data_IF_811076431427
#
_entry.id   IF_811076431427
#
_cell.length_a   1.000
_cell.length_b   1.000
_cell.length_c   1.000
_cell.angle_alpha   90.00
_cell.angle_beta   90.00
_cell.angle_gamma   90.00
#
_symmetry.space_group_name_H-M   'P 1'
#
loop_
_entity.id
_entity.type
_entity.pdbx_description
1 polymer ?
#
# COMPACT_ATOMS: atom_id res chain seq x y z
N UNK A 1 10.25 -22.88 -31.59
CA UNK A 1 9.52 -23.52 -30.72
C UNK A 1 10.43 -23.52 -28.98
N UNK A 2 11.48 -24.02 -28.70
CA UNK A 2 12.22 -23.65 -27.86
C UNK A 2 12.63 -22.30 -27.19
N UNK A 3 13.27 -21.44 -28.60
CA UNK A 3 13.21 -20.23 -27.83
C UNK A 3 12.50 -18.95 -27.49
N UNK A 4 10.78 -19.36 -27.55
CA UNK A 4 9.84 -18.85 -26.92
C UNK A 4 9.78 -18.93 -25.99
N UNK A 5 9.52 -20.37 -25.75
CA UNK A 5 10.28 -21.08 -24.35
C UNK A 5 10.66 -20.46 -23.29
N UNK A 6 12.41 -20.66 -23.90
CA UNK A 6 13.28 -20.28 -22.91
C UNK A 6 13.25 -18.58 -23.01
N UNK A 7 13.20 -18.11 -23.80
CA UNK A 7 13.59 -16.60 -23.58
C UNK A 7 12.44 -15.74 -23.19
N UNK A 8 11.07 -16.04 -24.21
CA UNK A 8 10.00 -15.58 -23.26
C UNK A 8 9.01 -15.68 -22.38
N UNK A 9 8.90 -17.06 -22.26
CA UNK A 9 8.24 -17.57 -21.11
C UNK A 9 9.31 -17.89 -19.77
N UNK A 10 10.74 -17.98 -20.09
CA UNK A 10 11.73 -17.63 -19.24
C UNK A 10 11.45 -16.49 -18.47
N UNK A 11 11.69 -15.54 -19.22
CA UNK A 11 11.73 -14.11 -18.94
C UNK A 11 10.53 -13.57 -18.45
N UNK A 12 9.15 -13.85 -18.44
CA UNK A 12 7.89 -13.64 -18.52
C UNK A 12 7.81 -14.60 -16.90
N UNK A 13 8.21 -16.11 -16.64
CA UNK A 13 8.16 -15.93 -14.93
C UNK A 13 9.33 -15.56 -14.56
N UNK A 14 10.60 -15.30 -14.26
CA UNK A 14 10.89 -14.33 -14.21
C UNK A 14 10.55 -12.98 -13.33
N UNK A 15 9.50 -11.93 -14.76
CA UNK A 15 9.00 -10.78 -14.15
C UNK A 15 8.11 -11.14 -13.17
N UNK A 16 7.17 -12.44 -13.75
CA UNK A 16 5.74 -12.70 -12.74
C UNK A 16 6.17 -12.77 -11.05
N UNK A 17 7.29 -13.51 -11.15
CA UNK A 17 8.26 -13.56 -9.38
C UNK A 17 9.10 -12.49 -9.24
N UNK A 18 8.71 -11.26 -9.93
CA UNK A 18 9.49 -10.66 -9.26
C UNK A 18 10.08 -9.97 -7.73
N UNK A 19 9.60 -9.91 -6.90
CA UNK A 19 9.95 -10.06 -5.55
C UNK A 19 10.36 -11.40 -5.38
N UNK A 20 10.49 -12.63 -5.97
CA UNK A 20 11.70 -13.07 -5.53
C UNK A 20 12.99 -13.09 -6.27
N UNK A 21 12.76 -13.10 -7.58
CA UNK A 21 13.46 -13.32 -9.07
C UNK A 21 14.34 -12.05 -8.64
N UNK A 22 13.91 -10.43 -8.57
CA UNK A 22 14.78 -9.60 -8.36
C UNK A 22 15.03 -9.04 -7.35
N UNK A 23 14.37 -9.17 -6.29
CA UNK A 23 14.66 -8.64 -5.17
C UNK A 23 16.08 -8.72 -4.34
N UNK A 24 16.89 -9.41 -4.89
CA UNK A 24 18.23 -9.24 -4.96
C UNK A 24 19.14 -7.48 -4.84
N UNK A 25 18.00 -7.30 -6.46
CA UNK A 25 18.17 -5.90 -6.55
C UNK A 25 18.07 -4.56 -5.42
N UNK A 26 19.12 -3.81 -4.85
CA UNK A 26 18.95 -3.04 -3.41
C UNK A 26 18.09 -1.65 -4.09
N UNK A 27 16.60 -1.71 -4.31
CA UNK A 27 15.89 -0.68 -4.59
C UNK A 27 14.93 -0.82 -4.33
N UNK A 28 14.36 -0.07 -3.15
CA UNK A 28 13.00 -0.20 -2.86
C UNK A 28 12.19 0.76 -3.27
N UNK A 29 12.36 2.00 -3.45
CA UNK A 29 12.20 3.49 -3.78
C UNK A 29 12.98 4.37 -4.63
N UNK A 30 12.29 4.67 -5.87
CA UNK A 30 13.02 5.73 -6.67
C UNK A 30 12.63 7.32 -5.96
N UNK A 31 13.29 7.36 -4.72
CA UNK A 31 12.98 8.45 -3.86
C UNK A 31 14.52 8.86 -4.16
N UNK A 32 15.33 10.11 -3.23
CA UNK A 32 16.53 10.32 -2.99
C UNK A 32 16.95 9.81 -1.45
N UNK A 33 15.97 9.75 -0.73
CA UNK A 33 15.92 9.59 0.74
C UNK A 33 16.73 7.54 0.57
N UNK A 34 15.78 7.07 0.45
CA UNK A 34 15.83 5.50 0.48
C UNK A 34 17.20 5.44 -0.74
N UNK A 35 17.56 6.18 -1.74
CA UNK A 35 18.65 5.69 -2.51
C UNK A 35 19.69 6.54 -1.71
N UNK A 36 19.57 7.12 -0.83
CA UNK A 36 21.25 7.13 -0.06
C UNK A 36 21.59 6.79 1.33
N UNK A 37 20.34 5.51 1.42
CA UNK A 37 19.96 5.41 2.63
C UNK A 37 20.62 3.75 2.16
N UNK A 38 20.32 3.44 1.17
CA UNK A 38 20.22 1.50 0.77
C UNK A 38 21.65 1.83 0.01
N UNK A 39 22.57 1.04 0.60
CA UNK A 39 24.12 0.52 0.02
C UNK A 39 24.09 -0.22 -1.19
N UNK A 40 24.86 0.40 -2.06
CA UNK A 40 24.47 -0.29 -3.56
C UNK A 40 23.31 0.13 -4.61
N UNK A 41 22.24 1.07 -3.90
CA UNK A 41 21.06 0.95 -4.45
C UNK A 41 21.44 2.25 -5.75
N UNK A 42 22.32 3.05 -5.88
CA UNK A 42 22.56 3.93 -6.90
C UNK A 42 23.50 3.38 -7.57
N UNK A 43 24.64 2.17 -7.69
CA UNK A 43 25.22 1.48 -8.41
C UNK A 43 24.54 0.62 -9.32
N UNK A 44 23.27 0.16 -8.52
CA UNK A 44 22.39 -0.88 -9.34
C UNK A 44 21.49 -0.26 -10.02
N UNK A 45 20.70 1.34 -9.72
CA UNK A 45 20.15 2.34 -10.41
C UNK A 45 21.03 2.56 -11.72
N UNK A 46 22.02 2.85 -11.52
CA UNK A 46 23.18 3.12 -12.68
C UNK A 46 23.51 1.97 -13.47
N UNK A 47 23.38 0.96 -13.12
CA UNK A 47 23.49 -0.44 -14.53
C UNK A 47 22.38 -0.77 -15.09
N UNK A 48 21.36 -0.24 -14.61
CA UNK A 48 19.78 -0.63 -14.88
C UNK A 48 19.55 0.54 -16.13
N UNK A 49 20.09 1.72 -15.63
CA UNK A 49 19.79 3.72 -16.59
C UNK A 49 20.67 2.68 -17.78
N UNK A 50 22.16 2.07 -17.72
CA UNK A 50 23.24 1.90 -18.83
C UNK A 50 22.35 1.00 -19.69
N UNK A 51 22.22 -0.14 -18.98
CA UNK A 51 21.30 -1.27 -19.28
C UNK A 51 19.75 -1.32 -20.63
N UNK A 52 19.29 -0.25 -19.77
CA UNK A 52 17.58 0.42 -20.75
C UNK A 52 17.82 1.14 -21.62
N UNK A 53 19.04 1.84 -21.77
CA UNK A 53 19.35 2.73 -22.68
C UNK A 53 20.15 2.24 -24.01
N UNK A 54 21.10 1.16 -23.59
CA UNK A 54 21.67 0.32 -24.83
C UNK A 54 20.15 -0.30 -25.56
N UNK A 55 19.75 -0.85 -24.71
CA UNK A 55 18.38 -1.60 -25.43
C UNK A 55 17.16 -0.85 -26.09
N UNK A 56 17.10 0.90 -25.58
CA UNK A 56 16.38 1.59 -26.18
C UNK A 56 17.11 2.39 -27.61
N UNK A 57 18.30 2.04 -27.69
CA UNK A 57 19.15 2.48 -28.68
C UNK A 57 19.26 1.59 -30.11
N UNK A 58 19.36 0.89 -29.22
CA UNK A 58 19.48 -1.20 -30.61
C UNK A 58 18.19 -0.78 -31.03
N UNK A 59 16.68 -0.91 -30.24
CA UNK A 59 15.37 -0.99 -30.86
C UNK A 59 15.24 0.01 -31.34
N UNK A 60 15.70 1.60 -30.73
CA UNK A 60 15.48 2.56 -32.29
C UNK A 60 15.89 2.20 -33.45
N UNK A 61 17.46 2.00 -33.55
CA UNK A 61 18.18 1.55 -34.47
C UNK A 61 17.78 1.07 -35.33
N UNK A 62 16.64 -0.23 -35.13
CA UNK A 62 16.11 -1.61 -35.74
C UNK A 62 14.74 -0.76 -36.32
N UNK A 63 13.94 -0.01 -35.81
CA UNK A 63 12.92 0.34 -35.95
C UNK A 63 12.91 1.55 -37.30
N UNK A 64 14.06 2.15 -36.92
CA UNK A 64 14.80 2.84 -38.10
C UNK A 64 14.63 1.76 -39.50
N UNK A 65 14.98 1.22 -39.52
CA UNK A 65 15.82 -0.04 -40.41
C UNK A 65 14.68 -0.81 -40.90
N UNK A 66 13.42 -0.61 -40.17
CA UNK A 66 11.80 -1.32 -40.69
C UNK A 66 11.33 -0.24 -41.75
N UNK A 67 11.90 1.40 -40.72
CA UNK A 67 10.92 2.14 -41.44
C UNK A 67 9.77 2.29 -40.57
N UNK A 68 9.87 1.92 -39.39
CA UNK A 68 8.71 1.93 -38.53
C UNK A 68 8.56 2.93 -37.05
N UNK A 69 10.24 3.90 -37.27
CA UNK A 69 10.27 4.70 -36.33
C UNK A 69 9.20 5.64 -36.05
N UNK A 70 8.94 6.30 -37.00
CA UNK A 70 8.38 7.35 -37.15
C UNK A 70 6.79 6.99 -36.06
N UNK A 71 6.16 5.94 -36.78
CA UNK A 71 5.09 5.74 -36.09
C UNK A 71 5.11 5.54 -34.73
N UNK A 72 6.52 4.27 -33.68
CA UNK A 72 6.38 4.49 -32.54
C UNK A 72 6.81 5.92 -31.99
N UNK A 73 7.59 6.89 -32.19
CA UNK A 73 8.03 7.91 -31.63
C UNK A 73 6.89 9.07 -31.94
N UNK A 74 5.54 8.60 -32.59
CA UNK A 74 3.99 9.52 -32.28
C UNK A 74 3.86 8.92 -31.35
N UNK A 75 4.00 7.38 -31.11
CA UNK A 75 3.09 7.08 -29.68
C UNK A 75 3.76 7.06 -28.71
N UNK A 76 5.18 7.19 -28.68
CA UNK A 76 5.65 7.26 -27.13
C UNK A 76 5.65 8.72 -27.09
N UNK A 77 5.13 9.84 -28.04
CA UNK A 77 4.86 11.60 -27.93
C UNK A 77 4.26 11.79 -27.41
N UNK A 78 2.63 10.63 -27.66
CA UNK A 78 1.37 10.10 -26.82
C UNK A 78 1.43 10.06 -25.76
N UNK A 79 2.13 9.05 -25.41
CA UNK A 79 2.22 8.55 -23.59
C UNK A 79 2.96 10.01 -22.60
N UNK A 80 3.93 10.29 -23.38
CA UNK A 80 4.89 11.50 -22.32
C UNK A 80 3.80 12.62 -22.87
N UNK A 81 2.81 13.35 -23.44
CA UNK A 81 2.13 14.18 -23.49
C UNK A 81 1.04 13.56 -22.33
N UNK A 82 0.63 12.37 -21.98
CA UNK A 82 -0.40 12.28 -20.86
C UNK A 82 0.54 12.27 -19.77
N UNK A 83 1.61 11.30 -19.29
CA UNK A 83 2.06 12.00 -18.50
C UNK A 83 2.61 13.58 -17.92
N UNK A 84 2.66 13.87 -19.12
CA UNK A 84 2.62 15.44 -19.06
C UNK A 84 1.72 16.16 -18.10
N UNK A 85 0.49 16.28 -18.80
CA UNK A 85 -0.84 16.58 -18.27
C UNK A 85 -0.91 15.66 -17.11
N UNK A 86 -0.88 14.56 -16.80
CA UNK A 86 -1.08 13.67 -15.40
C UNK A 86 -0.05 14.52 -14.16
N UNK A 87 1.14 15.02 -14.72
CA UNK A 87 1.97 15.96 -13.26
C UNK A 87 1.60 17.19 -13.39
N UNK A 88 0.65 17.90 -14.11
CA UNK A 88 -0.04 19.35 -13.95
C UNK A 88 -1.14 19.25 -13.27
N UNK A 89 -1.96 18.19 -13.57
CA UNK A 89 -2.99 18.51 -12.66
C UNK A 89 -3.11 18.75 -11.25
N UNK A 90 -3.86 19.70 -10.49
CA UNK A 90 -4.04 20.09 -9.18
C UNK A 90 -4.45 19.13 -8.24
N UNK A 91 -3.86 19.25 -7.16
CA UNK A 91 -4.67 18.06 -6.13
C UNK A 91 -4.46 16.72 -6.46
N UNK A 92 -3.88 16.25 -7.50
CA UNK A 92 -3.54 15.17 -7.63
C UNK A 92 -1.83 14.77 -7.89
N UNK A 93 -1.73 13.39 -7.43
CA UNK A 93 0.13 12.99 -7.66
C UNK A 93 0.20 11.78 -8.50
N UNK A 94 1.21 11.64 -9.55
CA UNK A 94 1.49 10.26 -10.06
C UNK A 94 2.12 9.66 -9.77
N UNK A 95 1.65 8.06 -9.47
CA UNK A 95 2.01 7.33 -9.09
C UNK A 95 2.01 5.58 -10.13
N UNK A 96 3.30 5.89 -10.23
CA UNK A 96 3.45 4.63 -11.80
C UNK A 96 4.19 3.46 -11.06
N UNK A 97 3.54 2.46 -11.17
CA UNK A 97 3.72 1.21 -10.61
C UNK A 97 4.53 0.97 -11.67
N UNK A 98 5.54 -0.55 -11.58
CA UNK A 98 5.81 -1.19 -12.40
C UNK A 98 5.42 -1.61 -13.84
N UNK A 99 3.96 -2.31 -13.55
CA UNK A 99 3.05 -2.61 -14.24
C UNK A 99 2.85 -1.95 -15.49
N UNK A 100 2.48 -0.52 -15.04
CA UNK A 100 2.33 0.50 -15.90
C UNK A 100 3.78 0.85 -16.98
N UNK A 101 4.71 0.69 -16.28
CA UNK A 101 6.08 1.26 -16.90
C UNK A 101 6.47 -0.25 -18.02
N UNK A 102 6.15 -1.15 -17.55
CA UNK A 102 5.86 -2.06 -18.51
C UNK A 102 4.96 -2.28 -19.54
N UNK A 103 3.40 -1.65 -19.57
CA UNK A 103 2.58 -1.68 -20.60
C UNK A 103 3.02 -0.10 -21.38
N UNK A 104 4.07 0.62 -20.82
CA UNK A 104 4.35 2.01 -21.84
C UNK A 104 5.71 1.62 -22.25
N UNK A 105 6.52 0.26 -21.93
CA UNK A 105 7.16 0.43 -22.42
C UNK A 105 7.57 -0.87 -23.83
N UNK A 106 5.98 -2.37 -23.22
CA UNK A 106 6.10 -3.01 -24.02
C UNK A 106 5.58 -2.56 -25.69
N UNK A 107 5.10 -1.42 -26.45
CA UNK A 107 5.40 -1.73 -28.11
C UNK A 107 6.50 -1.10 -28.49
N UNK A 108 7.63 -0.55 -28.06
CA UNK A 108 8.99 -0.64 -28.24
C UNK A 108 9.69 -1.72 -28.32
N UNK A 109 9.28 -2.67 -27.68
CA UNK A 109 9.62 -4.19 -27.87
C UNK A 109 9.23 -5.36 -28.87
N UNK A 110 8.55 -4.30 -29.69
CA UNK A 110 7.56 -5.48 -30.54
C UNK A 110 8.65 -5.83 -32.20
N UNK A 111 10.09 -5.42 -31.98
CA UNK A 111 10.65 -5.96 -33.16
C UNK A 111 10.88 -7.21 -32.99
N UNK A 112 10.70 -8.55 -33.88
CA UNK A 112 10.88 -9.74 -34.59
C UNK A 112 12.02 -10.05 -34.52
N UNK A 113 12.86 -9.55 -33.23
CA UNK A 113 14.29 -10.05 -32.72
C UNK A 113 14.32 -10.38 -31.42
N UNK A 114 15.60 -11.73 -31.08
CA UNK A 114 15.37 -12.88 -30.13
C UNK A 114 15.53 -12.03 -28.93
N UNK A 115 16.35 -10.95 -28.91
CA UNK A 115 16.02 -9.93 -27.78
C UNK A 115 14.97 -9.35 -27.47
N UNK A 116 13.90 -9.05 -28.60
CA UNK A 116 12.44 -8.43 -28.10
C UNK A 116 11.77 -9.76 -27.69
N UNK A 117 12.13 -11.19 -27.69
CA UNK A 117 11.32 -12.11 -26.72
C UNK A 117 11.60 -12.01 -25.30
N UNK A 118 13.01 -12.08 -24.92
CA UNK A 118 13.11 -11.63 -23.42
C UNK A 118 12.66 -10.02 -23.10
N UNK A 119 12.59 -9.20 -23.61
CA UNK A 119 11.88 -7.88 -22.91
C UNK A 119 10.47 -8.10 -23.04
N UNK A 120 9.88 -8.71 -24.17
CA UNK A 120 8.25 -8.99 -24.01
C UNK A 120 7.85 -9.17 -23.03
N UNK A 121 8.75 -11.09 -22.48
CA UNK A 121 8.43 -11.74 -21.90
C UNK A 121 8.37 -10.97 -20.45
N UNK A 122 9.92 -10.48 -19.93
CA UNK A 122 9.94 -9.53 -18.98
C UNK A 122 8.71 -8.27 -18.50
N UNK A 123 8.54 -7.84 -19.36
CA UNK A 123 7.41 -6.90 -19.50
C UNK A 123 6.31 -6.80 -18.83
N UNK A 124 5.76 -8.36 -19.93
CA UNK A 124 4.34 -9.06 -19.61
C UNK A 124 4.44 -9.69 -17.90
N UNK A 125 5.47 -10.49 -17.64
CA UNK A 125 5.49 -10.79 -16.14
C UNK A 125 5.74 -9.71 -15.00
N UNK A 126 6.45 -8.82 -15.33
CA UNK A 126 6.31 -7.13 -14.49
C UNK A 126 4.94 -6.85 -14.39
N UNK A 127 3.91 -7.23 -15.31
CA UNK A 127 2.71 -6.54 -15.83
C UNK A 127 1.46 -7.35 -15.01
N UNK A 128 1.66 -8.71 -14.87
CA UNK A 128 1.21 -9.64 -14.11
C UNK A 128 1.34 -9.64 -12.86
N UNK A 129 2.39 -9.24 -12.28
CA UNK A 129 3.12 -9.05 -10.76
C UNK A 129 2.58 -8.02 -10.28
N UNK A 130 2.70 -6.86 -11.44
CA UNK A 130 2.35 -5.78 -10.52
C UNK A 130 0.67 -5.52 -10.52
N UNK A 131 -0.10 -6.10 -11.38
CA UNK A 131 -1.68 -6.39 -11.16
C UNK A 131 -1.66 -7.41 -10.27
N UNK A 132 -1.34 -8.53 -9.50
CA UNK A 132 -1.57 -9.60 -8.88
C UNK A 132 -1.49 -8.67 -7.45
N UNK A 133 0.23 -7.90 -7.21
CA UNK A 133 0.33 -7.22 -6.17
C UNK A 133 -0.39 -5.96 -5.71
N UNK A 134 -0.83 -5.27 -6.71
CA UNK A 134 -2.01 -3.71 -6.47
C UNK A 134 -2.98 -3.52 -7.26
N UNK A 135 -3.70 -5.06 -8.16
CA UNK A 135 -4.74 -5.11 -8.63
C UNK A 135 -4.62 -3.88 -10.10
N UNK A 136 -5.58 -2.83 -10.20
CA UNK A 136 -5.70 -1.86 -11.27
C UNK A 136 -5.60 -0.48 -10.49
N UNK A 137 -4.79 -0.50 -9.47
CA UNK A 137 -4.47 0.71 -9.10
C UNK A 137 -4.63 2.20 -10.04
N UNK A 138 -4.99 3.36 -9.49
CA UNK A 138 -5.11 4.63 -10.22
C UNK A 138 -3.82 5.36 -10.57
N UNK A 139 -3.32 5.31 -11.24
CA UNK A 139 -2.13 6.16 -11.95
C UNK A 139 -2.28 7.53 -11.68
N UNK A 140 -3.38 8.17 -11.22
CA UNK A 140 -3.36 9.32 -10.79
C UNK A 140 -3.91 9.09 -9.22
N UNK A 141 -3.30 9.63 -8.08
CA UNK A 141 -3.87 10.00 -6.55
C UNK A 141 -3.94 11.06 -5.94
N UNK A 142 -5.05 11.19 -4.69
CA UNK A 142 -4.52 12.19 -4.17
C UNK A 142 -3.86 12.31 -2.95
N UNK A 143 -3.07 13.59 -2.38
CA UNK A 143 -2.18 13.29 -1.34
C UNK A 143 -2.15 12.51 0.00
N UNK A 144 -4.14 12.34 0.29
CA UNK A 144 -4.66 11.33 1.29
C UNK A 144 -5.03 10.20 0.66
N UNK A 145 -5.32 10.06 -0.75
CA UNK A 145 -5.12 8.32 -1.34
C UNK A 145 -3.66 7.80 -0.80
N UNK A 146 -2.55 8.80 -1.40
CA UNK A 146 -1.11 7.97 -1.34
C UNK A 146 -0.61 8.08 0.44
N UNK A 147 -1.31 8.74 1.33
CA UNK A 147 -0.89 9.00 2.69
C UNK A 147 -1.37 7.14 3.73
N UNK A 148 -2.58 6.47 2.69
CA UNK A 148 -3.27 5.41 3.37
C UNK A 148 -3.29 5.32 4.47
N UNK A 149 -2.86 4.31 4.94
CA UNK A 149 -2.55 3.97 6.96
C UNK A 149 -1.46 5.08 7.48
N UNK A 150 -0.98 6.05 6.68
CA UNK A 150 -0.39 6.23 7.65
C UNK A 150 -1.48 7.84 8.28
N UNK A 151 -0.55 8.06 9.83
CA UNK A 151 -1.32 9.30 10.38
C UNK A 151 -1.69 10.58 9.85
N UNK A 152 -3.16 10.83 9.85
CA UNK A 152 -3.49 11.90 9.39
C UNK A 152 -3.42 13.02 10.12
N UNK A 153 -2.89 13.43 11.81
CA UNK A 153 -3.21 13.96 12.42
C UNK A 153 -4.64 14.17 13.03
N UNK A 154 -5.80 13.43 12.96
CA UNK A 154 -6.85 13.65 13.33
C UNK A 154 -7.23 13.91 15.19
N UNK A 155 -7.83 14.60 15.13
CA UNK A 155 -8.26 14.33 16.91
C UNK A 155 -8.78 13.27 17.48
N UNK A 156 -8.04 12.51 18.49
CA UNK A 156 -8.37 11.63 18.87
C UNK A 156 -9.35 11.57 19.88
N UNK A 157 -10.06 10.26 20.37
CA UNK A 157 -11.10 10.15 21.39
C UNK A 157 -10.63 10.31 22.77
N UNK A 158 -11.36 10.96 23.33
CA UNK A 158 -11.11 10.60 25.08
C UNK A 158 -11.55 9.97 25.91
N UNK A 159 -10.87 8.61 26.25
CA UNK A 159 -11.48 7.44 26.44
C UNK A 159 -11.39 7.91 27.87
N UNK A 160 -12.57 7.52 28.99
CA UNK A 160 -12.21 7.40 30.45
C UNK A 160 -11.48 6.36 31.08
N UNK A 161 -10.96 6.56 31.98
CA UNK A 161 -10.43 5.15 32.78
C UNK A 161 -11.23 3.72 33.07
N UNK A 162 -10.99 2.81 32.26
CA UNK A 162 -11.95 1.77 32.07
C UNK A 162 -12.17 1.44 33.72
N UNK A 163 -13.31 0.69 33.70
CA UNK A 163 -14.17 -0.20 34.78
C UNK A 163 -14.05 -1.93 34.44
N UNK A 164 -13.17 -2.36 35.42
CA UNK A 164 -12.38 -3.87 35.07
C UNK A 164 -13.14 -4.41 36.05
N UNK A 165 -13.83 -5.44 35.69
CA UNK A 165 -14.46 -6.63 36.86
C UNK A 165 -13.55 -7.87 36.52
N UNK A 166 -12.20 -8.23 37.38
CA UNK A 166 -11.82 -9.28 37.57
C UNK A 166 -12.32 -10.66 38.08
N UNK A 167 -13.02 -11.43 37.50
CA UNK A 167 -13.63 -12.53 37.92
C UNK A 167 -12.90 -13.44 38.97
N UNK A 168 -13.17 -13.87 39.64
CA UNK A 168 -11.92 -14.91 40.97
C UNK A 168 -12.52 -16.73 40.27
N UNK A 169 -12.96 -16.69 39.70
CA UNK A 169 -13.58 -18.04 39.38
C UNK A 169 -13.85 -18.22 37.99
N UNK A 170 -13.47 -19.38 36.79
CA UNK A 170 -13.57 -19.70 35.72
C UNK A 170 -15.28 -20.15 34.81
N UNK A 171 -16.07 -20.41 35.89
CA UNK A 171 -17.49 -19.90 35.54
C UNK A 171 -18.15 -18.53 35.17
N UNK A 172 -17.12 -17.39 35.40
CA UNK A 172 -17.58 -16.16 35.35
C UNK A 172 -16.69 -15.48 34.56
N UNK A 173 -16.60 -14.97 33.72
CA UNK A 173 -16.02 -13.88 32.12
C UNK A 173 -15.50 -12.50 33.41
N UNK A 174 -14.07 -12.22 32.89
CA UNK A 174 -13.66 -10.78 33.37
C UNK A 174 -13.95 -9.86 32.66
N UNK A 175 -14.39 -8.95 32.77
CA UNK A 175 -14.79 -8.06 31.69
C UNK A 175 -13.91 -6.82 31.83
N UNK A 176 -14.05 -5.31 30.87
CA UNK A 176 -13.27 -4.30 30.70
C UNK A 176 -14.39 -3.33 29.93
N UNK A 177 -14.56 -2.68 30.66
CA UNK A 177 -15.99 -1.42 29.92
C UNK A 177 -15.22 0.00 30.09
N UNK A 178 -15.36 0.48 29.00
CA UNK A 178 -15.00 1.84 28.63
C UNK A 178 -16.00 2.53 27.69
N UNK A 179 -15.36 3.98 28.45
CA UNK A 179 -16.64 4.88 28.12
C UNK A 179 -15.92 6.18 27.32
N UNK A 180 -16.38 7.22 26.91
CA UNK A 180 -15.72 8.24 25.97
C UNK A 180 -16.87 9.59 25.88
N UNK A 181 -16.01 10.66 25.78
CA UNK A 181 -16.51 11.40 25.56
C UNK A 181 -16.90 11.90 23.89
N UNK A 182 -18.40 12.58 23.66
CA UNK A 182 -18.98 12.65 22.41
C UNK A 182 -18.14 13.92 21.47
N UNK A 183 -17.66 13.55 20.63
CA UNK A 183 -16.49 14.45 19.28
C UNK A 183 -17.28 16.10 19.30
N UNK A 184 -16.05 16.39 20.01
CA UNK A 184 -16.44 18.38 20.18
C UNK A 184 -16.40 18.92 18.63
N UNK A 185 -15.77 18.23 18.23
CA UNK A 185 -15.67 18.68 16.68
C UNK A 185 -17.24 17.73 15.97
N UNK A 186 -17.88 18.82 15.16
CA UNK A 186 -19.14 18.07 14.15
C UNK A 186 -18.93 17.82 12.72
N UNK A 187 -17.28 17.21 12.18
CA UNK A 187 -17.26 16.62 11.47
C UNK A 187 -17.06 15.01 12.11
N UNK A 188 -16.83 14.84 12.92
CA UNK A 188 -16.71 13.31 13.38
C UNK A 188 -18.27 12.58 14.17
N UNK A 189 -19.20 11.97 13.54
CA UNK A 189 -20.21 11.43 13.80
C UNK A 189 -20.25 10.54 15.00
N UNK A 190 -19.22 9.91 15.18
CA UNK A 190 -19.00 8.28 15.47
C UNK A 190 -17.39 8.27 16.01
N UNK A 191 -17.58 6.61 16.74
CA UNK A 191 -16.45 6.33 17.21
C UNK A 191 -16.29 4.78 17.17
N UNK A 192 -14.36 4.34 16.44
CA UNK A 192 -14.76 2.69 16.54
C UNK A 192 -13.59 2.76 17.55
N UNK A 193 -13.67 1.06 17.79
CA UNK A 193 -12.74 0.98 18.65
C UNK A 193 -12.37 -0.78 17.91
N UNK A 194 -11.46 -1.09 18.25
CA UNK A 194 -10.16 -1.94 17.38
C UNK A 194 -10.01 -3.12 18.69
N UNK A 195 -10.09 -3.97 19.04
CA UNK A 195 -9.71 -5.24 19.62
C UNK A 195 -8.68 -6.57 18.98
N UNK A 196 -7.77 -6.52 19.56
CA UNK A 196 -5.96 -6.94 18.47
C UNK A 196 -6.56 -6.58 17.15
N UNK A 197 -6.51 -5.36 16.34
CA UNK A 197 -6.50 -4.82 15.62
C UNK A 197 -7.56 -5.21 14.54
N UNK A 198 -8.56 -5.72 15.11
CA UNK A 198 -10.25 -6.31 14.64
C UNK A 198 -10.97 -5.28 14.74
N UNK A 199 -11.48 -4.04 14.27
CA UNK A 199 -12.91 -3.63 14.82
C UNK A 199 -13.67 -4.73 15.47
N UNK A 200 -14.03 -4.10 16.65
CA UNK A 200 -15.62 -4.65 17.82
C UNK A 200 -16.71 -3.92 17.52
N UNK A 201 -16.49 -2.28 17.58
CA UNK A 201 -17.29 -1.48 17.67
C UNK A 201 -17.21 -0.44 16.86
N UNK A 202 -18.49 -0.41 16.25
CA UNK A 202 -18.67 0.69 15.44
C UNK A 202 -19.81 1.53 15.87
N UNK A 203 -19.90 2.81 16.51
CA UNK A 203 -21.52 3.83 16.77
C UNK A 203 -21.10 4.92 16.82
N UNK A 204 -22.38 5.81 16.40
CA UNK A 204 -22.65 6.99 15.70
C UNK A 204 -23.18 7.47 16.78
N UNK A 205 -22.85 8.93 17.51
CA UNK A 205 -23.83 9.79 18.15
C UNK A 205 -25.07 9.89 18.34
N UNK A 206 -25.44 10.41 16.87
CA UNK A 206 -26.76 10.61 17.01
C UNK A 206 -27.42 10.07 16.66
N UNK A 207 -27.25 7.90 16.72
CA UNK A 207 -28.45 7.25 16.15
C UNK A 207 -28.72 6.60 17.11
N UNK A 208 -30.48 6.18 17.29
CA UNK A 208 -31.28 6.01 18.44
C UNK A 208 -30.56 4.68 19.17
N UNK A 209 -29.48 3.93 18.55
CA UNK A 209 -29.14 3.13 19.53
C UNK A 209 -27.57 3.14 19.72
N UNK A 210 -26.93 4.31 19.33
CA UNK A 210 -25.82 4.69 20.31
C UNK A 210 -25.42 4.13 21.26
N UNK A 211 -24.36 3.50 21.10
CA UNK A 211 -23.44 2.84 22.50
C UNK A 211 -22.98 4.14 22.82
N UNK A 212 -23.35 4.35 24.59
CA UNK A 212 -21.92 5.14 24.89
C UNK A 212 -21.06 4.85 26.07
N UNK A 213 -20.93 2.99 25.90
CA UNK A 213 -20.14 2.21 26.61
C UNK A 213 -19.53 0.95 25.58
N UNK A 214 -18.59 0.40 25.77
CA UNK A 214 -18.37 -0.53 25.23
C UNK A 214 -17.72 -1.46 25.93
N UNK A 215 -17.97 -2.87 26.12
CA UNK A 215 -18.04 -3.89 27.24
C UNK A 215 -17.70 -4.93 26.66
N UNK A 216 -16.19 -5.26 27.23
CA UNK A 216 -15.38 -6.70 26.29
C UNK A 216 -14.94 -7.81 27.57
N UNK A 217 -15.25 -8.83 27.23
CA UNK A 217 -15.95 -9.85 28.30
C UNK A 217 -14.50 -10.97 27.53
N UNK A 218 -13.50 -10.80 28.73
CA UNK A 218 -12.46 -12.68 28.86
C UNK A 218 -12.45 -13.64 29.55
N UNK A 219 -12.23 -14.64 28.91
CA UNK A 219 -12.10 -16.10 29.99
C UNK A 219 -10.53 -15.52 30.72
N UNK A 220 -10.47 -15.85 31.76
CA UNK A 220 -9.25 -15.31 32.80
C UNK A 220 -8.23 -16.47 32.26
N UNK A 221 -8.57 -17.67 31.88
CA UNK A 221 -7.55 -18.76 31.58
C UNK A 221 -7.30 -18.73 30.36
N UNK A 222 -7.12 -17.35 29.73
CA UNK A 222 -6.38 -17.07 28.09
C UNK A 222 -4.91 -16.88 28.79
N UNK A 223 -5.01 -15.86 29.83
CA UNK A 223 -3.46 -15.25 30.04
C UNK A 223 -2.92 -14.77 29.07
N UNK A 224 -3.25 -14.09 27.98
CA UNK A 224 -3.10 -13.12 26.88
C UNK A 224 -3.18 -11.50 27.27
N UNK A 225 -2.30 -10.58 26.97
CA UNK A 225 -2.76 -9.71 26.95
C UNK A 225 -3.65 -9.29 25.82
N UNK A 226 -4.69 -8.18 26.09
CA UNK A 226 -5.45 -7.68 24.97
C UNK A 226 -5.14 -6.17 24.30
N UNK A 227 -5.29 -5.79 22.89
CA UNK A 227 -4.60 -4.40 22.63
C UNK A 227 -6.01 -3.39 22.28
N UNK A 228 -6.17 -2.59 22.83
CA UNK A 228 -7.46 -1.45 22.45
C UNK A 228 -7.00 -0.74 21.78
N UNK A 229 -7.68 -0.10 20.54
CA UNK A 229 -7.41 0.91 20.11
C UNK A 229 -8.81 2.09 19.70
N UNK A 230 -8.73 3.16 19.98
CA UNK A 230 -10.15 3.94 19.95
C UNK A 230 -10.01 5.33 18.64
N UNK A 231 -10.65 5.74 17.76
CA UNK A 231 -10.30 6.46 16.61
C UNK A 231 -11.60 7.09 16.48
N UNK A 232 -11.88 8.63 16.03
CA UNK A 232 -13.23 9.24 15.33
C UNK A 232 -13.78 8.38 14.33
N UNK A 233 -14.98 8.76 14.07
CA UNK A 233 -15.63 8.14 12.83
C UNK A 233 -16.31 9.49 11.96
N UNK A 234 -15.76 9.69 10.68
CA UNK A 234 -16.45 10.79 10.22
C UNK A 234 -17.58 9.67 8.68
N UNK A 235 -18.54 9.68 9.22
CA UNK A 235 -19.11 8.59 8.36
C UNK A 235 -19.02 7.33 8.11
N UNK A 236 -18.53 7.00 6.76
CA UNK A 236 -17.84 5.38 6.69
C UNK A 236 -16.79 5.30 7.08
N UNK A 237 -15.77 6.38 7.15
CA UNK A 237 -14.27 6.25 7.47
C UNK A 237 -14.07 6.73 8.68
N UNK A 238 -12.71 5.89 9.38
CA UNK A 238 -12.06 6.50 10.28
C UNK A 238 -11.11 7.41 10.32
N UNK A 239 -11.08 8.31 11.49
CA UNK A 239 -9.59 9.08 11.62
C UNK A 239 -8.36 7.74 12.25
N UNK A 240 -7.40 8.90 12.79
CA UNK A 240 -6.26 8.12 13.51
C UNK A 240 -6.58 7.47 14.73
N UNK A 241 -6.35 6.32 14.68
CA UNK A 241 -6.27 5.75 16.15
C UNK A 241 -5.51 5.92 16.78
N UNK A 242 -5.70 6.07 18.57
CA UNK A 242 -4.41 5.68 19.61
C UNK A 242 -3.94 4.66 19.37
N UNK A 243 -2.18 4.54 20.02
CA UNK A 243 -1.43 3.75 20.19
C UNK A 243 -2.51 2.61 20.74
N UNK A 244 -1.74 1.64 21.25
CA UNK A 244 -2.48 0.37 21.86
C UNK A 244 -2.53 0.80 23.47
N UNK A 245 -3.85 0.71 24.18
CA UNK A 245 -4.14 0.94 25.18
C UNK A 245 -4.05 -1.10 25.47
N UNK A 246 -3.56 -1.38 26.50
CA UNK A 246 -3.45 -2.69 27.00
C UNK A 246 -3.87 -3.25 28.37
N UNK A 247 -4.83 -3.92 27.86
CA UNK A 247 -5.23 -5.26 29.52
C UNK A 247 -4.66 -6.38 29.16
N UNK A 248 -3.57 -6.41 30.64
CA UNK A 248 -2.66 -7.26 30.60
C UNK A 248 -3.21 -8.67 31.06
N UNK A 249 -2.48 -9.74 30.82
CA UNK A 249 -2.63 -11.21 30.91
C UNK A 249 -3.49 -11.03 32.61
N UNK A 250 -2.70 -10.02 33.19
CA UNK A 250 -3.15 -10.04 34.79
C UNK A 250 -4.49 -9.28 35.43
N UNK A 251 -4.85 -8.42 34.17
CA UNK A 251 -6.26 -7.85 34.40
C UNK A 251 -5.88 -6.50 34.61
N UNK A 252 -4.65 -5.84 34.80
CA UNK A 252 -4.26 -4.42 34.54
C UNK A 252 -4.34 -3.74 33.47
N UNK A 253 -4.82 -2.60 33.44
CA UNK A 253 -5.32 -1.70 32.24
C UNK A 253 -3.50 -0.72 32.44
N UNK A 254 -2.84 -0.67 31.06
CA UNK A 254 -1.94 0.32 30.13
C UNK A 254 -2.22 1.36 29.71
N UNK A 255 -2.62 2.38 29.99
CA UNK A 255 -3.21 3.41 29.43
C UNK A 255 -2.72 4.02 27.93
N UNK A 256 -3.52 4.25 27.22
CA UNK A 256 -2.45 4.19 25.47
C UNK A 256 -2.18 5.55 25.12
N UNK A 257 -0.84 5.72 24.97
CA UNK A 257 -0.58 6.96 24.30
C UNK A 257 -0.93 7.66 23.15
N UNK A 258 -1.42 8.64 22.88
CA UNK A 258 -1.56 9.55 21.79
C UNK A 258 -0.94 8.66 20.25
N UNK A 259 -1.95 8.46 19.14
CA UNK A 259 -1.50 7.52 18.03
C UNK A 259 -0.84 8.43 17.18
#
# INVERSE_FOLDING_TARGET
QIEKTVLWLGACWVGALDNYTLSFIPIQRLNAHDLNQQPGAKAALSIIIIVLVVIVATQVWFFRQEARFIKYIKLYAIFLLGIIISLVLPGLNLRIHHYILALLLLPGTSLQMRPSLLYQGLLIGLFINGIARWGFDSVLQTSAALQGDAQKGTPLPTIHAPVIDISNTTAVQSNITFTWDKSEYMQFDGISILVNDVERLRSYFNDVDAKEEFVWSRNKTLGLPEYFRFGFMDGSDSGDYTKAGIWTGDGEWVEMKPG
#
